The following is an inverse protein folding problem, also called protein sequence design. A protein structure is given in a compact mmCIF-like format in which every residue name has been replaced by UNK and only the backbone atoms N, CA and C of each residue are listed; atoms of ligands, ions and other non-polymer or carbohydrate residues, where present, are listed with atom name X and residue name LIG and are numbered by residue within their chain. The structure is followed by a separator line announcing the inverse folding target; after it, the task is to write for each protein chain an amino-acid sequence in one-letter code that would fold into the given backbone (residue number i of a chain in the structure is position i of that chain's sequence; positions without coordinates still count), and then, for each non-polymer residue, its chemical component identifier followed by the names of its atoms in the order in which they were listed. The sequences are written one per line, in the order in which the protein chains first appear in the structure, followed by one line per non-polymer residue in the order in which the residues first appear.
data_IF_269652621081
#
_entry.id   IF_269652621081
#
_cell.length_a   1.000
_cell.length_b   1.000
_cell.length_c   1.000
_cell.angle_alpha   90.00
_cell.angle_beta   90.00
_cell.angle_gamma   90.00
#
_symmetry.space_group_name_H-M   'P 1'
#
loop_
_entity.id
_entity.type
_entity.pdbx_description
1 polymer ?
#
# COMPACT_ATOMS: atom_id res chain seq x y z
N UNK A 1 -3.98 -21.68 -58.53
CA UNK A 1 -5.52 -21.79 -58.11
C UNK A 1 -5.29 -21.46 -56.80
N UNK A 2 -6.26 -20.27 -56.32
CA UNK A 2 -5.94 -19.30 -55.43
C UNK A 2 -5.84 -20.35 -54.09
N UNK A 3 -4.97 -19.75 -52.92
CA UNK A 3 -5.10 -19.66 -51.52
C UNK A 3 -6.15 -18.80 -50.96
N UNK A 4 -6.95 -19.24 -50.03
CA UNK A 4 -8.31 -18.54 -49.22
C UNK A 4 -7.80 -18.18 -48.08
N UNK A 5 -7.46 -16.49 -47.98
CA UNK A 5 -7.20 -16.00 -46.42
C UNK A 5 -8.55 -15.93 -46.00
N UNK A 6 -9.17 -16.55 -44.81
CA UNK A 6 -10.19 -16.48 -43.73
C UNK A 6 -9.80 -15.42 -42.93
N UNK A 7 -10.07 -14.31 -42.68
CA UNK A 7 -10.03 -13.07 -41.79
C UNK A 7 -11.09 -12.74 -40.80
N UNK A 8 -11.45 -13.40 -39.87
CA UNK A 8 -12.31 -12.82 -38.87
C UNK A 8 -11.85 -11.55 -38.60
N UNK A 9 -12.78 -10.77 -38.84
CA UNK A 9 -12.58 -9.20 -38.59
C UNK A 9 -13.51 -8.98 -37.00
N UNK A 10 -13.40 -8.54 -35.89
CA UNK A 10 -13.72 -8.28 -34.65
C UNK A 10 -14.95 -7.30 -34.85
N UNK A 11 -16.22 -7.43 -34.62
CA UNK A 11 -17.11 -6.54 -34.40
C UNK A 11 -16.42 -5.57 -33.15
N UNK A 12 -16.39 -4.16 -34.02
CA UNK A 12 -16.23 -3.27 -32.29
C UNK A 12 -17.04 -2.55 -32.51
N UNK A 13 -18.55 -2.69 -31.56
CA UNK A 13 -19.40 -1.91 -30.88
C UNK A 13 -18.93 -0.57 -30.74
N UNK A 14 -19.13 0.20 -31.68
CA UNK A 14 -18.53 1.87 -31.30
C UNK A 14 -19.95 2.67 -30.92
N UNK A 15 -19.66 2.26 -29.61
CA UNK A 15 -21.18 3.59 -28.82
C UNK A 15 -20.49 5.20 -28.88
N UNK A 16 -21.25 5.68 -30.37
CA UNK A 16 -21.43 7.11 -29.83
C UNK A 16 -22.02 7.68 -29.02
N UNK A 17 -21.92 7.84 -28.21
CA UNK A 17 -22.16 8.97 -26.70
C UNK A 17 -22.28 10.70 -27.53
N UNK A 18 -23.35 11.27 -28.22
CA UNK A 18 -22.59 12.56 -28.14
C UNK A 18 -22.50 13.14 -27.50
N UNK A 19 -21.16 14.17 -27.13
CA UNK A 19 -20.16 14.62 -26.43
C UNK A 19 -21.15 15.83 -26.94
N UNK A 20 -22.75 16.43 -26.09
CA UNK A 20 -22.51 17.78 -25.65
C UNK A 20 -21.45 18.62 -24.96
N UNK A 21 -20.54 19.35 -25.79
CA UNK A 21 -19.98 20.08 -25.20
C UNK A 21 -19.78 21.25 -24.49
N UNK A 22 -20.19 21.15 -23.30
CA UNK A 22 -20.89 21.86 -22.25
C UNK A 22 -20.30 22.65 -22.22
N UNK A 23 -19.76 23.87 -22.97
CA UNK A 23 -18.98 24.96 -22.27
C UNK A 23 -18.55 25.34 -21.08
N UNK A 24 -17.65 25.21 -20.49
CA UNK A 24 -17.10 25.57 -18.79
C UNK A 24 -17.76 26.89 -18.58
N UNK A 25 -19.18 26.49 -17.86
CA UNK A 25 -19.79 28.13 -17.39
C UNK A 25 -18.55 29.26 -16.88
N UNK A 26 -18.74 30.48 -17.90
CA UNK A 26 -17.99 31.36 -17.50
C UNK A 26 -18.08 31.91 -16.44
N UNK A 27 -19.65 31.89 -15.58
CA UNK A 27 -19.16 32.29 -13.98
C UNK A 27 -19.19 31.46 -13.31
N UNK A 28 -18.49 32.09 -11.87
CA UNK A 28 -18.43 31.05 -11.11
C UNK A 28 -19.53 32.26 -9.70
N UNK A 29 -20.64 32.71 -10.26
CA UNK A 29 -21.18 33.67 -9.55
C UNK A 29 -22.25 32.26 -9.16
N UNK A 30 -21.98 31.80 -7.77
CA UNK A 30 -23.20 31.06 -7.75
C UNK A 30 -24.45 31.37 -6.65
N UNK A 31 -24.77 32.45 -6.92
CA UNK A 31 -25.75 33.25 -6.07
C UNK A 31 -25.28 34.00 -4.71
N UNK A 32 -25.64 34.30 -3.45
CA UNK A 32 -25.23 35.07 -2.56
C UNK A 32 -25.10 33.49 -1.68
N UNK A 33 -24.01 33.81 -0.47
CA UNK A 33 -23.63 32.40 0.47
C UNK A 33 -25.12 32.05 0.87
N UNK A 34 -25.76 30.85 0.44
CA UNK A 34 -26.54 29.79 0.84
C UNK A 34 -27.12 30.26 2.73
N UNK A 35 -28.15 31.15 3.21
CA UNK A 35 -28.14 31.07 4.67
C UNK A 35 -28.94 29.45 5.33
N UNK A 36 -29.18 29.12 4.26
CA UNK A 36 -29.96 27.55 4.84
C UNK A 36 -28.50 27.02 5.94
N UNK A 37 -29.12 26.43 6.95
CA UNK A 37 -28.33 25.57 7.64
C UNK A 37 -27.74 24.13 7.02
N UNK A 38 -28.04 23.81 5.98
CA UNK A 38 -27.82 22.68 4.75
C UNK A 38 -26.57 22.51 4.49
N UNK A 39 -25.63 24.10 4.65
CA UNK A 39 -24.52 24.00 4.18
C UNK A 39 -23.32 23.51 5.14
N UNK A 40 -23.15 21.83 3.93
CA UNK A 40 -22.15 21.25 4.99
C UNK A 40 -20.70 21.92 5.42
N UNK A 41 -20.53 22.16 6.67
CA UNK A 41 -19.60 22.66 6.58
C UNK A 41 -17.87 21.30 7.00
N UNK A 42 -17.61 21.00 6.39
CA UNK A 42 -16.36 20.00 5.79
C UNK A 42 -15.21 19.76 7.16
N UNK A 43 -15.44 20.83 7.88
CA UNK A 43 -14.66 20.45 9.24
C UNK A 43 -15.52 19.70 10.32
N UNK A 44 -17.17 20.07 10.20
CA UNK A 44 -18.16 19.53 10.95
C UNK A 44 -18.12 17.83 10.75
N UNK A 45 -17.87 17.19 9.53
CA UNK A 45 -17.69 16.13 9.08
C UNK A 45 -16.54 15.18 9.47
N UNK A 46 -15.61 15.76 10.02
CA UNK A 46 -14.30 15.29 10.51
C UNK A 46 -14.19 14.02 12.12
N UNK A 47 -14.93 13.60 11.63
CA UNK A 47 -15.18 12.25 12.82
C UNK A 47 -14.08 11.60 13.69
N UNK A 48 -12.99 12.17 12.84
CA UNK A 48 -11.68 11.63 13.41
C UNK A 48 -10.57 12.56 14.12
N UNK A 49 -10.96 14.10 13.44
CA UNK A 49 -10.31 14.73 14.06
C UNK A 49 -10.02 14.62 15.46
N UNK A 50 -10.85 14.33 16.65
CA UNK A 50 -11.01 14.09 18.02
C UNK A 50 -10.00 13.01 18.24
N UNK A 51 -9.54 12.00 17.65
CA UNK A 51 -8.80 10.95 18.12
C UNK A 51 -7.54 10.66 17.55
N UNK A 52 -6.68 10.73 18.73
CA UNK A 52 -5.21 10.63 18.80
C UNK A 52 -4.59 9.65 17.93
N UNK A 53 -3.36 10.21 16.79
CA UNK A 53 -2.89 9.55 16.07
C UNK A 53 -2.01 7.96 16.73
N UNK A 54 -1.63 6.95 16.18
CA UNK A 54 -1.19 6.16 16.62
C UNK A 54 0.34 6.70 17.22
N UNK A 55 1.22 6.32 18.08
CA UNK A 55 2.30 6.78 18.49
C UNK A 55 2.99 6.05 17.68
N UNK A 56 2.79 5.01 16.21
CA UNK A 56 3.08 4.57 15.55
C UNK A 56 2.71 4.88 14.34
N UNK A 57 1.86 6.09 13.85
CA UNK A 57 1.94 6.44 12.72
C UNK A 57 3.30 6.96 12.02
N UNK A 58 3.12 7.08 10.67
CA UNK A 58 4.04 7.49 9.80
C UNK A 58 4.07 8.71 9.89
N UNK A 59 4.99 9.29 10.08
CA UNK A 59 5.09 10.65 9.52
C UNK A 59 6.23 11.35 8.59
N UNK A 60 7.18 10.15 8.22
CA UNK A 60 7.85 10.17 7.06
C UNK A 60 8.44 9.14 6.23
N UNK A 61 8.73 9.20 5.08
CA UNK A 61 9.25 8.48 4.47
C UNK A 61 9.80 9.02 3.73
N UNK A 62 11.48 8.20 4.20
CA UNK A 62 13.13 8.77 3.70
C UNK A 62 13.39 7.51 2.98
N UNK A 63 14.61 7.94 2.08
CA UNK A 63 15.14 7.05 1.25
C UNK A 63 15.66 5.79 2.12
N UNK A 64 16.25 5.55 2.85
CA UNK A 64 16.93 5.27 3.47
C UNK A 64 16.14 4.09 5.01
N UNK A 65 14.90 4.70 5.27
CA UNK A 65 13.50 4.38 6.68
C UNK A 65 12.83 5.20 6.57
N UNK A 66 12.22 5.34 7.93
CA UNK A 66 11.11 6.19 8.23
C UNK A 66 10.97 6.88 9.63
N UNK A 67 10.23 7.79 9.74
CA UNK A 67 10.11 8.60 11.21
C UNK A 67 8.34 8.38 11.30
N UNK A 68 8.37 8.08 12.23
CA UNK A 68 7.05 8.10 13.16
C UNK A 68 6.79 9.15 14.01
N UNK A 69 5.73 9.17 14.49
CA UNK A 69 5.17 9.89 15.68
C UNK A 69 5.53 10.15 16.72
N UNK A 70 6.24 9.18 16.79
CA UNK A 70 7.06 9.13 18.40
C UNK A 70 8.31 9.71 18.35
N UNK A 71 8.16 10.40 17.27
CA UNK A 71 10.15 10.94 16.91
C UNK A 71 10.69 9.64 16.58
N UNK A 72 10.67 8.37 16.57
CA UNK A 72 11.48 7.18 16.39
C UNK A 72 11.72 7.44 15.00
N UNK A 73 13.04 7.16 15.06
CA UNK A 73 13.52 7.30 13.11
C UNK A 73 14.34 5.95 13.47
N UNK A 74 13.63 5.13 12.32
CA UNK A 74 14.18 3.68 11.69
C UNK A 74 14.97 3.89 10.69
N UNK A 75 16.54 3.43 10.68
CA UNK A 75 17.29 3.50 9.24
C UNK A 75 18.06 2.43 8.82
N UNK A 76 18.54 2.41 7.86
CA UNK A 76 18.92 1.46 7.10
C UNK A 76 18.15 0.11 7.06
N UNK A 77 16.76 -0.20 7.16
CA UNK A 77 15.64 -1.08 7.07
C UNK A 77 14.27 -0.65 7.15
N UNK A 78 13.55 -1.90 6.49
CA UNK A 78 11.89 -1.23 6.05
C UNK A 78 11.63 -1.50 7.60
N UNK A 79 10.31 -1.00 7.68
CA UNK A 79 9.55 -1.30 9.06
C UNK A 79 8.14 -2.60 8.87
N UNK A 80 8.24 -3.36 10.13
CA UNK A 80 6.94 -3.89 10.38
C UNK A 80 6.10 -3.59 11.46
N UNK A 81 5.01 -3.04 11.21
CA UNK A 81 4.21 -2.30 11.86
C UNK A 81 2.98 -3.35 12.68
N UNK A 82 2.99 -4.02 13.70
CA UNK A 82 1.89 -5.05 14.27
C UNK A 82 1.94 -4.21 15.58
N UNK A 83 0.32 -4.87 16.16
CA UNK A 83 0.36 -4.52 17.58
C UNK A 83 0.70 -3.06 18.25
N UNK A 84 0.74 -2.25 17.60
CA UNK A 84 0.86 -0.54 17.85
C UNK A 84 2.74 -0.83 18.37
N UNK A 85 3.48 -1.93 17.68
CA UNK A 85 4.63 -1.69 17.90
C UNK A 85 5.58 -1.71 16.42
N UNK A 86 6.53 -1.59 16.74
CA UNK A 86 7.14 -1.24 15.11
C UNK A 86 8.70 -1.94 15.21
N UNK A 87 9.00 -2.98 14.17
CA UNK A 87 10.57 -3.84 13.98
C UNK A 87 10.76 -2.70 12.48
N UNK A 88 12.07 -3.17 12.67
CA UNK A 88 13.30 -3.32 12.20
C UNK A 88 12.76 -4.35 10.73
N UNK A 89 12.67 -4.38 10.09
CA UNK A 89 12.37 -5.29 8.76
C UNK A 89 13.07 -5.40 7.55
N UNK A 90 13.73 -6.29 7.18
CA UNK A 90 14.78 -6.57 6.07
C UNK A 90 14.44 -7.88 5.36
N UNK A 91 13.42 -7.86 4.51
CA UNK A 91 12.86 -9.46 3.88
C UNK A 91 14.55 -9.83 2.75
N UNK A 92 14.94 -8.58 2.42
CA UNK A 92 16.04 -8.81 1.63
C UNK A 92 17.45 -9.65 2.23
N UNK A 93 17.36 -9.60 3.17
CA UNK A 93 18.54 -10.43 4.60
C UNK A 93 18.34 -11.73 4.20
N UNK A 94 16.68 -12.16 3.80
CA UNK A 94 16.37 -13.47 4.64
C UNK A 94 16.81 -14.57 3.02
N UNK A 95 16.89 -13.48 2.12
CA UNK A 95 17.21 -13.59 0.32
C UNK A 95 18.87 -14.26 0.27
N UNK A 96 18.81 -15.43 -0.11
CA UNK A 96 20.10 -16.14 0.14
C UNK A 96 20.12 -17.18 1.40
N UNK A 97 20.72 -18.38 0.68
CA UNK A 97 20.74 -19.20 1.74
C UNK A 97 22.02 -19.08 2.88
N UNK A 98 22.30 -19.45 3.84
CA UNK A 98 23.20 -19.11 4.80
C UNK A 98 24.98 -18.99 4.71
N UNK A 99 25.07 -19.82 3.07
CA UNK A 99 26.18 -19.59 2.53
C UNK A 99 26.25 -18.15 1.56
N UNK A 100 25.20 -17.48 1.42
CA UNK A 100 25.48 -16.32 0.21
C UNK A 100 24.50 -15.48 0.55
N UNK A 101 24.62 -14.96 1.55
CA UNK A 101 23.90 -13.91 2.42
C UNK A 101 23.74 -12.59 1.86
N UNK A 102 25.24 -12.44 0.86
CA UNK A 102 25.70 -11.40 0.60
C UNK A 102 25.61 -10.66 -0.97
N UNK A 103 25.02 -12.51 -1.89
CA UNK A 103 25.31 -11.93 -3.08
C UNK A 103 24.10 -11.36 -3.86
N UNK A 104 22.95 -11.39 -3.39
CA UNK A 104 22.01 -10.33 -4.21
C UNK A 104 20.65 -9.95 -3.09
N UNK A 105 21.03 -8.71 -2.82
CA UNK A 105 19.03 -7.99 -2.21
C UNK A 105 18.18 -8.10 -3.27
N UNK A 106 17.69 -9.35 -3.42
CA UNK A 106 16.30 -9.78 -4.82
C UNK A 106 15.20 -9.38 -4.18
N UNK A 107 14.55 -9.16 -4.35
CA UNK A 107 12.95 -8.88 -4.02
C UNK A 107 11.95 -9.37 -4.99
N UNK A 108 12.42 -9.44 -6.02
CA UNK A 108 11.33 -9.84 -7.23
C UNK A 108 12.29 -10.62 -8.15
N UNK A 109 11.30 -12.19 -7.96
CA UNK A 109 11.54 -13.20 -9.06
C UNK A 109 11.65 -12.64 -10.31
N UNK A 110 12.10 -13.86 -11.22
CA UNK A 110 12.13 -13.87 -12.61
C UNK A 110 10.82 -13.32 -13.47
N UNK A 111 9.89 -13.36 -12.63
CA UNK A 111 8.48 -12.99 -13.20
C UNK A 111 8.39 -12.15 -12.90
N UNK A 112 9.02 -11.00 -12.14
CA UNK A 112 8.78 -9.33 -11.85
C UNK A 112 7.69 -9.49 -10.81
N UNK A 113 7.45 -10.96 -9.94
CA UNK A 113 6.67 -11.02 -9.08
C UNK A 113 7.73 -10.24 -7.51
N UNK A 114 7.05 -9.79 -6.75
CA UNK A 114 7.24 -9.67 -5.21
C UNK A 114 7.56 -10.98 -4.44
N UNK A 115 8.31 -11.49 -4.29
CA UNK A 115 8.69 -12.97 -3.72
C UNK A 115 9.51 -12.94 -2.43
N UNK A 116 9.04 -13.55 -1.53
CA UNK A 116 10.35 -13.56 -0.22
C UNK A 116 10.13 -14.68 0.59
N UNK A 117 10.68 -15.21 1.37
CA UNK A 117 10.62 -16.57 2.10
C UNK A 117 10.01 -16.74 3.03
N UNK A 118 8.88 -17.51 3.53
CA UNK A 118 7.73 -17.49 4.21
C UNK A 118 8.38 -17.03 5.91
N UNK A 119 10.14 -17.27 5.75
CA UNK A 119 10.35 -16.80 7.53
C UNK A 119 10.69 -15.46 7.62
N UNK A 120 10.22 -14.78 6.62
CA UNK A 120 10.24 -12.92 6.66
C UNK A 120 9.14 -12.74 7.67
N UNK A 121 7.83 -13.83 7.25
CA UNK A 121 6.61 -13.16 7.48
C UNK A 121 6.34 -13.88 9.06
N UNK A 122 7.24 -14.65 10.04
CA UNK A 122 7.44 -15.58 10.95
C UNK A 122 7.05 -14.57 12.17
N UNK A 123 7.21 -13.41 12.52
CA UNK A 123 6.29 -12.47 13.51
C UNK A 123 4.66 -12.98 13.33
N UNK A 124 4.36 -12.68 12.19
CA UNK A 124 2.65 -12.80 11.90
C UNK A 124 2.21 -14.33 12.29
N UNK A 125 3.45 -14.65 12.23
CA UNK A 125 2.53 -16.47 12.29
C UNK A 125 2.58 -16.58 14.34
N UNK A 126 3.15 -15.98 14.87
CA UNK A 126 3.12 -15.43 16.25
C UNK A 126 2.27 -14.78 17.02
N UNK A 127 1.92 -13.49 16.49
CA UNK A 127 1.39 -12.62 17.02
C UNK A 127 -0.11 -13.03 16.95
N UNK A 128 -0.50 -12.64 18.47
CA UNK A 128 -1.65 -12.39 18.72
C UNK A 128 -2.49 -11.21 19.43
N UNK A 129 -3.61 -10.59 19.13
CA UNK A 129 -4.57 -11.38 18.03
C UNK A 129 -3.92 -10.98 16.94
N UNK A 130 -4.35 -12.07 15.62
CA UNK A 130 -3.85 -11.42 14.29
C UNK A 130 -4.27 -10.34 13.80
N UNK A 131 -3.58 -9.28 12.63
CA UNK A 131 -4.39 -8.71 12.47
C UNK A 131 -5.38 -8.90 11.18
N UNK A 132 -6.38 -8.03 10.91
CA UNK A 132 -7.66 -8.34 10.18
C UNK A 132 -7.16 -7.86 7.93
N UNK A 133 -5.84 -6.70 8.43
CA UNK A 133 -5.09 -6.24 7.11
C UNK A 133 -3.72 -5.96 7.62
N UNK A 134 -2.90 -6.47 6.63
CA UNK A 134 -1.96 -6.30 6.02
C UNK A 134 -1.57 -5.46 5.17
N UNK A 135 -0.92 -4.16 5.18
CA UNK A 135 -0.60 -3.20 4.42
C UNK A 135 0.71 -3.43 3.80
N UNK A 136 1.11 -3.87 2.77
CA UNK A 136 2.34 -4.15 2.18
C UNK A 136 2.87 -2.78 1.38
N UNK A 137 3.89 -1.78 1.76
CA UNK A 137 4.83 -1.15 0.66
C UNK A 137 5.93 -1.54 0.08
N UNK A 138 5.49 -1.68 -1.19
CA UNK A 138 7.38 -2.10 -2.30
C UNK A 138 7.62 -0.92 -2.79
N UNK A 139 8.40 0.27 -2.11
CA UNK A 139 9.11 0.94 -1.93
C UNK A 139 8.69 1.47 -2.54
N UNK A 140 9.76 2.23 -4.15
CA UNK A 140 9.00 3.14 -5.04
C UNK A 140 7.88 2.68 -5.72
N UNK A 141 7.63 1.60 -5.58
CA UNK A 141 6.82 1.51 -6.57
C UNK A 141 5.93 0.18 -6.45
N UNK A 142 4.52 -0.31 -7.13
CA UNK A 142 4.09 -1.29 -6.61
C UNK A 142 4.39 -2.99 -7.61
N UNK A 143 4.86 -4.00 -7.33
CA UNK A 143 4.32 -5.26 -7.98
C UNK A 143 3.56 -6.13 -7.65
N UNK A 144 3.28 -7.16 -8.36
CA UNK A 144 2.85 -7.98 -8.04
C UNK A 144 3.08 -9.30 -6.89
N UNK A 145 2.04 -9.38 -6.02
CA UNK A 145 3.16 -10.45 -4.93
C UNK A 145 2.91 -11.83 -5.52
N UNK A 146 3.82 -12.72 -5.25
CA UNK A 146 4.12 -14.08 -5.53
C UNK A 146 2.67 -14.73 -4.42
N UNK A 147 1.94 -15.63 -5.54
CA UNK A 147 0.84 -16.61 -5.32
C UNK A 147 0.83 -17.26 -3.64
N UNK A 148 1.68 -17.66 -3.25
CA UNK A 148 2.60 -18.42 -2.21
C UNK A 148 2.41 -17.55 -0.74
N UNK A 149 3.13 -16.06 -0.61
CA UNK A 149 2.88 -15.60 -0.23
C UNK A 149 1.25 -14.90 0.55
N UNK A 150 0.83 -14.62 -0.63
CA UNK A 150 -0.29 -14.44 -0.21
C UNK A 150 -1.13 -15.53 -0.07
N UNK A 151 -1.47 -17.14 -0.21
CA UNK A 151 -1.64 -17.64 0.25
C UNK A 151 -1.35 -17.97 1.55
N UNK A 152 0.12 -18.01 2.12
CA UNK A 152 0.65 -17.76 3.26
C UNK A 152 -0.27 -16.83 4.57
N UNK A 153 -0.42 -15.60 4.09
CA UNK A 153 -0.98 -14.50 4.71
C UNK A 153 -2.57 -14.70 4.65
N UNK A 154 -3.23 -15.72 4.00
CA UNK A 154 -4.56 -15.54 4.22
C UNK A 154 -4.87 -16.86 5.08
N UNK A 155 -4.13 -17.98 4.79
CA UNK A 155 -3.95 -19.02 5.83
C UNK A 155 -3.92 -18.50 7.09
N UNK A 156 -3.33 -17.33 7.71
CA UNK A 156 -3.63 -16.51 8.53
C UNK A 156 -4.84 -16.17 9.34
N UNK A 157 -5.56 -15.65 8.70
CA UNK A 157 -6.34 -14.77 8.76
C UNK A 157 -6.53 -13.60 7.82
N UNK A 158 -5.18 -13.22 7.35
CA UNK A 158 -4.84 -11.60 7.10
C UNK A 158 -5.12 -11.34 5.87
N UNK A 159 -5.84 -10.26 5.34
CA UNK A 159 -5.70 -9.92 4.15
C UNK A 159 -4.60 -8.74 3.85
N UNK A 160 -4.21 -9.28 2.54
CA UNK A 160 -3.10 -8.27 2.03
C UNK A 160 -3.56 -7.60 1.18
N UNK A 161 -3.23 -6.14 1.45
CA UNK A 161 -3.00 -4.72 0.48
C UNK A 161 -1.50 -4.23 -0.19
N UNK A 162 -1.51 -4.31 -1.10
CA UNK A 162 -0.19 -3.91 -1.67
C UNK A 162 -0.05 -2.72 -2.82
N UNK A 163 0.60 -1.53 -2.36
CA UNK A 163 1.31 -0.25 -2.39
C UNK A 163 2.63 0.19 -2.50
N UNK A 164 2.76 1.12 -3.29
CA UNK A 164 3.93 1.99 -2.59
C UNK A 164 4.16 2.33 -1.88
N UNK A 165 5.23 2.64 -0.98
CA UNK A 165 5.81 3.01 0.63
C UNK A 165 5.11 4.22 0.86
N UNK A 166 4.67 5.59 -0.13
CA UNK A 166 4.37 6.30 0.51
C UNK A 166 2.72 6.13 0.92
N UNK A 167 1.99 5.29 -0.33
CA UNK A 167 0.91 5.13 0.12
C UNK A 167 0.15 4.36 1.05
N UNK A 168 1.04 3.29 1.14
CA UNK A 168 0.75 2.32 2.05
C UNK A 168 0.80 3.03 3.50
N UNK A 169 1.74 3.93 4.16
CA UNK A 169 2.12 4.60 4.62
C UNK A 169 0.92 5.75 5.23
N UNK A 170 -0.13 5.96 4.34
CA UNK A 170 -1.13 6.76 4.76
C UNK A 170 -2.14 6.04 4.52
N UNK A 171 -2.36 5.03 4.12
CA UNK A 171 -3.37 4.04 4.23
C UNK A 171 -3.12 3.51 5.52
N UNK A 172 -2.14 3.07 6.05
CA UNK A 172 -1.98 2.35 7.75
C UNK A 172 -2.10 3.86 8.65
N UNK A 173 -1.58 5.09 8.08
CA UNK A 173 -2.30 5.87 9.03
C UNK A 173 -3.55 5.61 9.89
N UNK A 174 -4.45 6.16 8.69
CA UNK A 174 -6.25 6.12 8.29
C UNK A 174 -6.73 5.04 9.40
N UNK A 175 -6.12 3.79 8.54
CA UNK A 175 -6.89 2.47 9.17
C UNK A 175 -6.57 2.32 10.54
N UNK A 176 -5.26 2.28 10.92
CA UNK A 176 -4.94 2.18 12.29
C UNK A 176 -5.29 3.25 13.37
N UNK A 177 -5.99 4.88 12.41
CA UNK A 177 -6.39 5.69 13.67
C UNK A 177 -8.28 4.90 13.29
N UNK A 178 -8.89 4.46 12.33
CA UNK A 178 -10.09 4.48 12.60
C UNK A 178 -10.04 3.13 13.52
N UNK A 179 -9.89 2.02 13.32
CA UNK A 179 -10.32 0.46 13.20
C UNK A 179 -9.13 0.05 14.89
N UNK A 180 -8.12 1.29 15.05
CA UNK A 180 -7.03 0.34 16.30
C UNK A 180 -5.61 -0.09 15.47
N UNK A 181 -4.57 -0.08 16.10
CA UNK A 181 -3.38 -0.81 15.54
C UNK A 181 -3.35 -2.11 15.81
N UNK A 182 -4.09 -2.37 16.56
CA UNK A 182 -4.09 -4.01 16.87
C UNK A 182 -4.98 -4.71 15.49
N UNK A 183 -5.90 -4.12 14.87
CA UNK A 183 -6.01 -4.72 13.76
C UNK A 183 -6.05 -5.18 12.68
N UNK A 184 -4.65 -3.54 12.16
CA UNK A 184 -4.01 -2.94 10.79
C UNK A 184 -2.36 -3.11 11.23
N UNK A 185 -1.87 -3.73 10.21
CA UNK A 185 -0.54 -4.17 10.57
C UNK A 185 0.05 -3.75 8.89
N UNK A 186 1.26 -3.17 9.10
CA UNK A 186 2.49 -2.89 7.92
C UNK A 186 3.70 -2.93 7.73
N UNK A 187 3.73 -3.38 6.59
CA UNK A 187 5.24 -3.96 6.26
C UNK A 187 5.66 -3.26 4.85
N UNK A 188 6.49 -2.28 5.32
CA UNK A 188 7.46 -1.30 4.45
C UNK A 188 8.40 -1.40 4.18
N UNK A 189 8.84 -1.21 3.07
CA UNK A 189 10.42 -1.00 2.04
C UNK A 189 10.55 0.38 2.21
N UNK A 190 11.33 1.13 2.31
CA UNK A 190 12.34 2.18 1.89
C UNK A 190 11.71 2.90 0.45
N UNK A 191 11.76 3.99 0.44
CA UNK A 191 11.26 4.24 -0.86
C UNK A 191 12.35 4.70 -1.41
N UNK A 192 13.76 4.68 -1.24
CA UNK A 192 14.77 4.73 -1.75
C UNK A 192 15.63 3.34 -2.30
N UNK A 193 14.69 1.89 -1.53
CA UNK A 193 14.79 1.20 -2.28
C UNK A 193 15.26 0.66 -3.44
N UNK A 194 15.96 0.14 -3.68
CA UNK A 194 16.72 -0.49 -5.14
C UNK A 194 17.44 -2.10 -5.08
N UNK A 195 16.70 -2.97 -6.06
CA UNK A 195 17.26 -4.19 -5.87
C UNK A 195 19.09 -4.12 -6.25
N UNK A 196 19.58 -4.82 -5.46
CA UNK A 196 21.00 -5.18 -5.62
C UNK A 196 21.53 -4.29 -5.01
N UNK A 197 21.52 -3.23 -5.01
CA UNK A 197 22.29 -1.98 -4.06
C UNK A 197 22.00 -1.66 -2.38
#
# INVERSE_FOLDING_TARGET
MLCLKLQVSGIRSLHSTPSLSISRPRSTDRGPTSTEPTQTDFESLDVLGGTPAPTTAIEACHSDGFLLNSGLRVSGSGVLLVGGEVFAWRPWEAIGGKKERWKVKKLLNIKGQWDVPSEVWGLLDIVWPKPDLLVLGLGPGVHPVAPETRAHLNSLGISLEVQDTRNAAAQFNLLATERGVGNVAAALVPVGWKEGR
#
